data_IF_686693065693
#
_entry.id   IF_686693065693
#
_cell.length_a   1.000
_cell.length_b   1.000
_cell.length_c   1.000
_cell.angle_alpha   90.00
_cell.angle_beta   90.00
_cell.angle_gamma   90.00
#
_symmetry.space_group_name_H-M   'P 1'
#
loop_
_entity.id
_entity.type
_entity.pdbx_description
1 polymer ?
#
# COMPACT_ATOMS: atom_id res chain seq x y z
N UNK A 1 12.90 49.12 -7.34
CA UNK A 1 13.30 49.46 -5.79
C UNK A 1 12.77 50.27 -5.03
N UNK A 2 13.56 51.39 -4.85
CA UNK A 2 13.08 52.48 -4.03
C UNK A 2 12.19 53.41 -4.56
N UNK A 3 12.27 53.77 -6.03
CA UNK A 3 11.64 54.53 -6.63
C UNK A 3 10.21 53.77 -6.80
N UNK A 4 10.18 52.42 -6.52
CA UNK A 4 8.57 51.68 -6.29
C UNK A 4 8.08 51.86 -5.20
N UNK A 5 8.77 51.67 -4.17
CA UNK A 5 8.42 51.95 -2.45
C UNK A 5 8.02 53.61 -2.28
N UNK A 6 8.38 54.20 -3.26
CA UNK A 6 8.30 56.27 -3.26
C UNK A 6 6.50 55.70 -3.96
N UNK A 7 6.63 55.35 -5.39
CA UNK A 7 5.45 55.45 -5.59
C UNK A 7 4.40 54.91 -5.16
N UNK A 8 4.50 53.65 -4.29
CA UNK A 8 3.60 53.05 -3.80
C UNK A 8 3.08 53.69 -3.05
N UNK A 9 4.17 54.16 -1.91
CA UNK A 9 3.13 54.93 -0.54
C UNK A 9 2.94 56.29 -1.25
N UNK A 10 3.27 56.89 -2.05
CA UNK A 10 2.59 57.99 -2.71
C UNK A 10 1.62 57.85 -3.09
N UNK A 11 0.90 56.58 -3.68
CA UNK A 11 -0.10 56.02 -5.01
C UNK A 11 -1.23 55.86 -3.81
N UNK A 12 -0.95 54.85 -2.69
CA UNK A 12 -1.95 54.82 -1.48
C UNK A 12 -2.16 55.78 -0.71
N UNK A 13 -1.16 56.90 -0.20
CA UNK A 13 -1.03 58.10 0.69
C UNK A 13 -2.41 59.05 -0.47
N UNK A 14 -2.15 59.07 -1.30
CA UNK A 14 -2.91 60.19 -2.16
C UNK A 14 -4.57 59.61 -2.55
N UNK A 15 -4.50 58.06 -2.58
CA UNK A 15 -6.16 57.24 -2.73
C UNK A 15 -7.00 57.58 -1.32
N UNK A 16 -6.27 57.23 -0.66
CA UNK A 16 -6.80 57.85 1.16
C UNK A 16 -7.07 59.69 1.30
N UNK A 17 -6.30 59.86 0.60
CA UNK A 17 -6.74 61.61 1.20
C UNK A 17 -7.61 62.17 0.02
N UNK A 18 -7.89 61.00 -1.06
CA UNK A 18 -9.06 62.01 -2.02
C UNK A 18 -10.65 60.78 -1.15
N UNK A 19 -10.75 59.81 -0.48
CA UNK A 19 -11.42 59.33 -0.08
C UNK A 19 -11.86 59.81 1.61
N UNK A 20 -12.85 61.27 1.96
CA UNK A 20 -12.91 61.36 3.45
C UNK A 20 -13.92 59.86 4.38
N UNK A 21 -15.10 59.12 3.40
CA UNK A 21 -15.16 58.27 4.83
C UNK A 21 -15.08 57.02 4.15
N UNK A 22 -14.11 56.11 4.15
CA UNK A 22 -13.40 55.08 3.49
C UNK A 22 -13.12 54.18 4.85
N UNK A 23 -14.04 53.03 4.77
CA UNK A 23 -13.68 52.38 6.32
C UNK A 23 -12.41 50.81 5.93
N UNK A 24 -11.45 50.58 6.76
CA UNK A 24 -10.43 49.78 6.97
C UNK A 24 -10.14 48.83 6.01
N UNK A 25 -11.31 48.02 5.85
CA UNK A 25 -11.19 46.96 5.16
C UNK A 25 -11.04 47.19 3.70
N UNK A 26 -12.03 48.47 3.33
CA UNK A 26 -11.76 48.39 1.91
C UNK A 26 -10.46 49.25 1.31
N UNK A 27 -9.84 50.09 2.46
CA UNK A 27 -8.51 50.85 2.55
C UNK A 27 -7.51 49.37 2.50
N UNK A 28 -7.57 48.52 2.99
CA UNK A 28 -6.37 47.41 3.35
C UNK A 28 -6.43 46.58 2.19
N UNK A 29 -7.95 46.27 1.17
CA UNK A 29 -7.72 46.02 0.01
C UNK A 29 -7.06 46.96 -1.24
N UNK A 30 -7.66 47.91 -1.12
CA UNK A 30 -6.92 48.75 -2.26
C UNK A 30 -5.55 49.02 -2.69
N UNK A 31 -4.55 49.28 -0.65
CA UNK A 31 -3.34 49.27 -0.54
C UNK A 31 -2.83 47.73 -0.47
N UNK A 32 -3.87 46.59 -1.04
CA UNK A 32 -3.20 44.97 -1.18
C UNK A 32 -3.26 44.90 -2.73
N UNK A 33 -3.67 45.82 -3.57
CA UNK A 33 -3.40 45.87 -5.12
C UNK A 33 -2.24 46.76 -5.52
N UNK A 34 -2.22 47.78 -4.67
CA UNK A 34 -1.21 48.74 -4.96
C UNK A 34 0.45 47.81 -4.37
N UNK A 35 0.46 47.35 -3.10
CA UNK A 35 1.44 46.26 -2.61
C UNK A 35 1.62 45.31 -3.84
N UNK A 36 0.66 44.77 -4.48
CA UNK A 36 1.03 43.88 -5.68
C UNK A 36 1.40 44.26 -6.62
N UNK A 37 1.00 45.31 -7.67
CA UNK A 37 1.45 46.19 -8.22
C UNK A 37 2.89 46.81 -8.43
N UNK A 38 3.33 47.21 -7.19
CA UNK A 38 4.91 48.03 -7.44
C UNK A 38 5.65 46.49 -5.93
N UNK A 39 5.13 45.64 -6.37
CA UNK A 39 5.68 44.16 -5.39
C UNK A 39 6.61 44.54 -4.27
N UNK A 40 5.30 45.61 -3.24
CA UNK A 40 6.32 45.65 -1.97
C UNK A 40 5.88 44.12 -0.82
N UNK A 41 7.17 43.92 -0.06
CA UNK A 41 6.80 43.36 1.04
C UNK A 41 5.59 43.47 2.39
N UNK A 42 5.52 45.00 2.40
CA UNK A 42 4.29 45.33 2.99
C UNK A 42 3.76 46.63 2.37
N UNK A 43 2.98 46.76 2.47
CA UNK A 43 1.88 48.06 2.26
C UNK A 43 0.64 48.43 2.93
N UNK A 44 0.33 48.64 4.24
CA UNK A 44 -0.68 49.23 5.06
C UNK A 44 -0.34 50.05 5.44
N UNK A 45 -1.45 50.77 6.22
CA UNK A 45 -2.67 51.65 7.01
C UNK A 45 -2.07 51.63 8.53
N UNK A 46 -1.40 52.66 9.36
CA UNK A 46 -1.34 52.79 10.02
C UNK A 46 -1.52 53.88 10.83
N UNK A 47 -2.34 53.59 11.85
CA UNK A 47 -3.26 54.75 12.56
C UNK A 47 -2.71 55.06 13.73
N UNK A 48 -1.79 56.20 13.44
CA UNK A 48 -0.78 56.94 14.50
C UNK A 48 -1.30 57.55 15.59
N UNK A 49 -2.20 57.85 16.05
CA UNK A 49 -3.19 58.42 16.91
C UNK A 49 -4.88 58.32 16.99
N UNK A 50 -5.44 58.00 17.69
CA UNK A 50 -6.96 57.90 18.02
C UNK A 50 -7.03 59.43 18.64
N UNK A 51 -8.29 60.51 17.94
CA UNK A 51 -8.60 61.73 19.03
C UNK A 51 -10.02 61.16 18.65
N UNK A 52 -10.34 61.63 20.23
CA UNK A 52 -11.61 61.95 20.19
C UNK A 52 -12.69 62.19 19.39
N UNK A 53 -12.32 63.08 18.72
CA UNK A 53 -13.09 63.58 17.41
C UNK A 53 -13.89 63.02 16.39
N UNK A 54 -13.34 61.83 16.76
CA UNK A 54 -13.69 60.93 15.43
C UNK A 54 -12.95 60.69 14.44
N UNK A 55 -12.08 61.76 14.18
CA UNK A 55 -10.62 61.98 12.78
C UNK A 55 -9.47 60.85 13.73
N UNK A 56 -8.91 60.02 13.01
CA UNK A 56 -7.86 59.33 13.53
C UNK A 56 -6.51 59.96 12.49
N UNK A 57 -5.46 60.30 12.67
CA UNK A 57 -4.21 60.49 12.58
C UNK A 57 -3.49 59.51 11.74
N UNK A 58 -3.58 59.19 10.21
CA UNK A 58 -3.12 57.82 9.92
C UNK A 58 -1.79 58.16 8.56
N UNK A 59 -1.04 56.96 8.48
CA UNK A 59 -0.07 57.13 7.59
C UNK A 59 -0.03 55.76 6.84
N UNK A 60 0.44 55.44 5.64
CA UNK A 60 0.83 54.57 5.07
C UNK A 60 2.53 53.76 4.97
N UNK A 61 2.22 53.07 5.57
CA UNK A 61 3.62 52.44 5.96
C UNK A 61 4.19 51.15 4.48
N UNK A 62 5.47 51.51 4.06
CA UNK A 62 5.82 50.42 2.99
C UNK A 62 7.19 49.59 3.03
N UNK A 63 7.35 48.83 3.03
CA UNK A 63 8.67 47.85 3.74
C UNK A 63 8.87 47.20 2.00
N UNK A 64 10.42 47.46 1.89
CA UNK A 64 11.08 46.31 0.55
C UNK A 64 11.58 46.10 1.38
N UNK A 65 11.70 44.48 0.89
CA UNK A 65 13.17 43.22 1.14
C UNK A 65 13.94 43.08 -0.55
N UNK A 66 15.08 43.34 -0.51
CA UNK A 66 15.36 43.09 -1.56
C UNK A 66 15.61 41.60 -2.01
N UNK A 67 14.77 41.05 -2.10
CA UNK A 67 15.01 39.67 -3.40
C UNK A 67 16.15 40.09 -3.72
N UNK A 68 17.51 39.32 -3.65
CA UNK A 68 18.46 39.33 -4.96
C UNK A 68 18.74 38.00 -5.28
N UNK A 69 18.04 37.78 -6.57
CA UNK A 69 17.93 36.42 -6.95
C UNK A 69 19.44 36.35 -7.79
N UNK A 70 20.15 35.17 -8.12
CA UNK A 70 21.07 35.48 -8.82
C UNK A 70 20.74 35.73 -10.54
N UNK A 71 21.84 35.70 -11.32
CA UNK A 71 21.81 35.33 -12.85
C UNK A 71 21.07 34.01 -13.20
N UNK A 72 19.95 33.65 -14.03
CA UNK A 72 19.74 32.11 -13.75
C UNK A 72 20.89 31.55 -15.17
N UNK A 73 21.05 30.63 -14.40
CA UNK A 73 22.16 30.00 -15.36
C UNK A 73 21.97 28.73 -15.47
N UNK A 74 21.85 27.95 -16.77
CA UNK A 74 21.60 26.66 -17.41
C UNK A 74 22.49 25.79 -16.76
N UNK A 75 22.02 24.70 -15.53
CA UNK A 75 23.09 23.99 -15.36
C UNK A 75 22.70 22.43 -15.34
N UNK A 76 23.64 21.78 -16.66
CA UNK A 76 23.05 20.13 -16.28
C UNK A 76 23.74 19.51 -14.47
N UNK A 77 21.89 19.49 -13.95
CA UNK A 77 22.42 18.65 -13.09
C UNK A 77 22.83 17.41 -13.30
N UNK A 78 23.79 16.73 -13.15
CA UNK A 78 24.27 15.25 -13.63
C UNK A 78 23.28 14.29 -13.36
N UNK A 79 22.45 14.10 -14.01
CA UNK A 79 21.50 12.73 -13.86
C UNK A 79 22.33 11.46 -13.08
N UNK A 80 22.11 11.55 -11.53
CA UNK A 80 22.48 10.61 -10.91
C UNK A 80 22.43 9.23 -11.36
N UNK A 81 23.83 8.72 -12.25
CA UNK A 81 23.84 7.24 -13.10
C UNK A 81 23.50 6.78 -12.52
N UNK A 82 22.17 6.27 -12.70
CA UNK A 82 21.88 5.05 -12.18
C UNK A 82 22.04 3.74 -13.02
N UNK A 83 22.50 2.87 -12.15
CA UNK A 83 23.35 1.59 -13.10
C UNK A 83 22.01 0.86 -13.44
N UNK A 84 21.83 0.24 -14.40
CA UNK A 84 21.14 -1.28 -14.47
C UNK A 84 20.97 -1.92 -13.94
N UNK A 85 19.63 -2.37 -13.96
CA UNK A 85 19.30 -3.91 -12.88
C UNK A 85 20.04 -5.09 -12.97
N UNK A 86 20.52 -5.63 -12.27
CA UNK A 86 21.35 -6.67 -13.02
C UNK A 86 21.00 -8.36 -12.04
N UNK A 87 20.52 -9.40 -12.10
CA UNK A 87 20.22 -10.06 -12.02
C UNK A 87 20.60 -11.19 -11.54
N UNK A 88 21.40 -11.93 -10.55
CA UNK A 88 21.97 -13.12 -10.95
C UNK A 88 21.03 -14.95 -10.44
N UNK A 89 20.99 -15.42 -11.50
CA UNK A 89 19.86 -17.00 -10.94
C UNK A 89 21.18 -17.55 -10.50
N UNK A 90 20.76 -18.84 -9.31
CA UNK A 90 21.25 -20.09 -9.09
C UNK A 90 19.61 -20.63 -8.40
N UNK A 91 20.44 -22.21 -8.42
CA UNK A 91 19.03 -22.67 -7.53
C UNK A 91 19.13 -22.59 -6.06
N UNK A 92 17.88 -21.78 -5.96
CA UNK A 92 17.48 -21.85 -4.28
C UNK A 92 17.76 -20.54 -4.21
N UNK A 93 18.65 -19.87 -4.98
CA UNK A 93 18.97 -18.13 -4.54
C UNK A 93 19.32 -17.30 -5.79
N UNK A 94 18.30 -15.99 -5.75
CA UNK A 94 18.56 -15.63 -6.22
C UNK A 94 18.49 -14.20 -5.70
N UNK A 95 19.43 -12.74 -6.57
CA UNK A 95 19.64 -11.77 -6.17
C UNK A 95 19.56 -10.65 -7.40
N UNK A 96 19.23 -9.18 -7.26
CA UNK A 96 19.25 -8.58 -7.90
C UNK A 96 20.20 -7.53 -7.01
N UNK A 97 21.09 -7.05 -7.77
CA UNK A 97 21.78 -6.41 -7.36
C UNK A 97 23.14 -5.55 -7.56
N UNK A 98 22.29 -4.59 -8.72
CA UNK A 98 21.73 -3.90 -7.85
C UNK A 98 20.34 -3.66 -8.67
N UNK A 99 19.13 -3.35 -7.90
CA UNK A 99 17.80 -3.40 -8.29
C UNK A 99 17.33 -1.97 -8.35
N UNK A 100 16.76 -1.33 -9.43
CA UNK A 100 16.83 -0.17 -9.66
C UNK A 100 15.70 0.01 -10.84
N UNK A 101 15.17 1.47 -10.67
CA UNK A 101 14.16 2.32 -11.57
C UNK A 101 14.71 1.57 -13.22
N UNK A 102 15.80 1.54 -13.65
CA UNK A 102 16.66 0.81 -14.52
C UNK A 102 16.57 -0.50 -14.63
N UNK A 103 15.09 -1.22 -14.55
CA UNK A 103 15.03 -2.47 -14.81
C UNK A 103 13.64 -3.25 -16.13
N UNK A 104 13.94 -3.91 -16.82
CA UNK A 104 12.79 -4.73 -17.98
C UNK A 104 11.88 -4.81 -16.85
N UNK A 105 10.84 -5.25 -17.42
CA UNK A 105 9.89 -6.43 -17.19
C UNK A 105 10.36 -7.62 -17.30
N UNK A 106 10.32 -8.61 -16.46
CA UNK A 106 10.56 -9.85 -16.35
C UNK A 106 9.53 -10.48 -17.19
N UNK A 107 9.55 -12.02 -17.57
CA UNK A 107 8.76 -13.02 -17.70
C UNK A 107 7.72 -13.34 -16.88
N UNK A 108 6.36 -13.83 -17.70
CA UNK A 108 5.01 -14.67 -16.91
C UNK A 108 5.69 -16.06 -16.93
N UNK A 109 5.03 -16.44 -16.10
CA UNK A 109 4.94 -17.69 -15.02
C UNK A 109 4.86 -19.04 -15.87
N UNK A 110 6.01 -19.63 -16.57
CA UNK A 110 5.94 -20.87 -17.73
C UNK A 110 5.51 -21.81 -16.16
N UNK A 111 5.11 -22.95 -17.35
CA UNK A 111 5.35 -24.33 -16.20
C UNK A 111 6.03 -24.57 -15.67
N UNK A 112 6.20 -25.51 -14.52
CA UNK A 112 7.31 -25.92 -13.83
C UNK A 112 7.11 -26.97 -13.36
N UNK A 113 8.14 -28.18 -13.40
CA UNK A 113 7.60 -29.36 -12.43
C UNK A 113 7.41 -29.75 -10.98
N UNK A 114 6.29 -30.17 -11.04
CA UNK A 114 4.83 -30.07 -9.44
C UNK A 114 4.19 -29.19 -10.18
N UNK A 115 4.12 -28.08 -11.11
CA UNK A 115 3.00 -27.63 -11.39
C UNK A 115 1.64 -28.64 -11.70
N UNK A 116 1.84 -29.75 -12.88
CA UNK A 116 0.69 -30.52 -12.48
C UNK A 116 -0.24 -31.08 -11.64
N UNK A 117 0.85 -31.33 -10.39
CA UNK A 117 0.29 -31.59 -9.32
C UNK A 117 -0.75 -30.75 -8.34
N UNK A 118 0.00 -29.70 -7.98
CA UNK A 118 -0.65 -28.48 -8.16
C UNK A 118 -1.76 -28.34 -9.00
N UNK A 119 -1.81 -27.98 -9.83
CA UNK A 119 -3.07 -27.78 -10.79
C UNK A 119 -4.24 -28.93 -10.10
N UNK A 120 -3.96 -30.38 -10.37
CA UNK A 120 -4.84 -31.16 -9.78
C UNK A 120 -5.49 -30.75 -8.15
N UNK A 121 -4.65 -30.49 -7.21
CA UNK A 121 -5.05 -30.11 -5.91
C UNK A 121 -5.74 -28.96 -6.15
N UNK A 122 -5.87 -27.85 -6.95
CA UNK A 122 -6.03 -26.84 -7.04
C UNK A 122 -8.07 -26.80 -7.29
N UNK A 123 -7.92 -28.03 -8.26
CA UNK A 123 -9.79 -28.27 -8.76
C UNK A 123 -10.30 -28.83 -7.45
N UNK A 124 -9.76 -29.20 -5.92
CA UNK A 124 -10.29 -29.27 -4.72
C UNK A 124 -10.14 -27.60 -4.32
N UNK A 125 -8.81 -26.96 -4.47
CA UNK A 125 -8.93 -25.98 -3.74
C UNK A 125 -7.61 -25.07 -4.46
N UNK A 126 -8.38 -23.78 -4.71
CA UNK A 126 -7.69 -22.78 -5.84
C UNK A 126 -6.69 -22.11 -4.88
N UNK A 127 -5.20 -22.98 -4.43
CA UNK A 127 -4.68 -22.05 -3.40
C UNK A 127 -3.24 -22.35 -4.05
N UNK A 128 -2.78 -22.96 -4.86
CA UNK A 128 -0.96 -23.08 -5.55
C UNK A 128 -1.32 -22.53 -6.90
N UNK A 129 -0.21 -21.21 -6.30
CA UNK A 129 0.45 -20.35 -7.25
C UNK A 129 2.11 -20.69 -8.24
N UNK A 130 2.14 -20.46 -9.14
CA UNK A 130 3.59 -20.02 -9.74
C UNK A 130 4.17 -18.92 -8.87
N UNK A 131 4.61 -18.84 -7.74
CA UNK A 131 5.78 -17.49 -7.44
C UNK A 131 6.83 -17.36 -7.64
N UNK A 132 6.74 -16.59 -8.12
CA UNK A 132 8.03 -15.40 -8.39
C UNK A 132 9.01 -14.86 -7.28
N UNK A 133 10.36 -15.34 -7.07
CA UNK A 133 11.18 -15.54 -6.17
C UNK A 133 11.45 -13.65 -6.21
N UNK A 134 11.94 -13.38 -7.15
CA UNK A 134 11.44 -12.23 -7.78
C UNK A 134 10.78 -11.95 -9.15
N UNK A 135 9.71 -10.86 -8.28
CA UNK A 135 8.82 -10.44 -9.38
C UNK A 135 9.13 -10.22 -10.75
N UNK A 136 8.24 -10.38 -11.71
CA UNK A 136 8.22 -9.67 -13.04
C UNK A 136 8.24 -8.12 -12.75
N UNK A 137 7.49 -7.74 -12.01
CA UNK A 137 7.22 -6.23 -12.07
C UNK A 137 8.95 -5.50 -11.71
N UNK A 138 9.95 -6.14 -11.58
CA UNK A 138 11.03 -6.29 -10.42
C UNK A 138 12.20 -6.73 -11.42
N UNK A 139 11.44 -7.55 -12.25
CA UNK A 139 12.51 -8.20 -13.47
C UNK A 139 12.77 -9.77 -13.50
N UNK A 140 12.06 -10.43 -12.68
CA UNK A 140 12.33 -11.30 -12.59
C UNK A 140 11.45 -12.34 -13.57
N UNK A 141 12.71 -13.40 -13.64
CA UNK A 141 12.21 -14.68 -15.22
C UNK A 141 11.01 -15.44 -14.59
N UNK A 142 10.27 -15.66 -15.45
CA UNK A 142 9.37 -16.78 -15.59
C UNK A 142 9.11 -18.21 -15.61
N UNK A 143 10.17 -18.36 -15.06
CA UNK A 143 11.14 -20.25 -15.10
C UNK A 143 11.89 -20.78 -13.80
N UNK A 144 12.14 -21.92 -13.97
CA UNK A 144 12.07 -22.95 -12.54
C UNK A 144 13.25 -22.12 -11.77
N UNK A 145 14.26 -21.08 -12.32
CA UNK A 145 15.13 -20.79 -11.85
C UNK A 145 14.78 -19.43 -10.81
N UNK A 146 13.51 -19.12 -10.90
CA UNK A 146 13.01 -18.20 -10.21
C UNK A 146 11.62 -18.09 -9.58
N UNK A 147 11.12 -19.39 -10.23
CA UNK A 147 9.79 -19.72 -9.79
C UNK A 147 9.72 -21.17 -8.98
N UNK A 148 9.11 -20.84 -7.79
CA UNK A 148 8.45 -22.23 -6.82
C UNK A 148 7.36 -22.10 -6.26
N UNK A 149 6.16 -23.34 -6.58
CA UNK A 149 4.95 -23.57 -6.41
C UNK A 149 4.45 -23.04 -4.91
N UNK A 150 3.79 -21.82 -4.83
CA UNK A 150 3.03 -21.41 -3.12
C UNK A 150 2.16 -21.13 -2.89
N UNK A 151 1.46 -21.10 -1.81
CA UNK A 151 0.01 -20.67 -1.84
C UNK A 151 0.10 -19.48 -1.99
N UNK A 152 -1.60 -18.91 -2.34
CA UNK A 152 -2.15 -18.03 -2.76
C UNK A 152 -1.70 -16.52 -1.79
N UNK A 153 -1.66 -17.11 -0.73
CA UNK A 153 -1.79 -16.56 0.38
C UNK A 153 -0.32 -16.01 0.56
N UNK A 154 0.86 -16.94 0.86
CA UNK A 154 1.93 -16.39 0.46
C UNK A 154 2.99 -15.41 -0.43
N UNK A 155 2.00 -15.51 -1.67
CA UNK A 155 1.84 -14.89 -2.75
C UNK A 155 1.43 -13.42 -2.12
N UNK A 156 0.84 -13.22 -2.16
CA UNK A 156 0.04 -11.96 -1.88
C UNK A 156 0.78 -11.45 -0.69
N UNK A 157 0.79 -12.41 0.64
CA UNK A 157 1.86 -11.59 0.86
C UNK A 157 3.54 -11.27 1.18
N UNK A 158 4.02 -11.78 -0.26
CA UNK A 158 5.10 -11.36 -0.78
C UNK A 158 5.24 -10.31 -1.44
N UNK A 159 3.81 -10.24 -2.72
CA UNK A 159 3.46 -8.81 -2.86
C UNK A 159 3.11 -7.53 -2.38
N UNK A 160 2.60 -7.84 -1.34
CA UNK A 160 2.13 -6.76 -0.23
C UNK A 160 3.24 -6.39 0.60
N UNK A 161 4.03 -6.92 1.20
CA UNK A 161 5.43 -6.88 1.72
C UNK A 161 6.75 -6.40 0.62
N UNK A 162 7.69 -7.26 0.69
CA UNK A 162 8.76 -7.12 0.42
C UNK A 162 9.02 -6.42 -1.34
N UNK A 163 8.20 -6.68 -2.51
CA UNK A 163 7.60 -6.92 -3.35
C UNK A 163 7.66 -5.35 -3.27
N UNK A 164 6.16 -4.94 -2.89
CA UNK A 164 5.78 -3.33 -2.48
C UNK A 164 6.94 -2.23 -2.08
N UNK A 165 7.65 -2.96 -1.33
CA UNK A 165 8.61 -2.26 -0.84
C UNK A 165 9.36 -1.90 -1.99
N UNK A 166 10.53 -2.87 -2.56
CA UNK A 166 11.02 -2.49 -3.56
C UNK A 166 10.64 -1.76 -5.22
N UNK A 167 9.69 -2.29 -5.26
CA UNK A 167 8.87 -1.43 -6.14
C UNK A 167 9.09 0.21 -5.89
N UNK A 168 8.58 0.39 -4.89
CA UNK A 168 8.25 1.51 -4.47
C UNK A 168 9.73 2.64 -4.06
N UNK A 169 10.66 2.23 -3.56
CA UNK A 169 11.91 2.68 -3.57
C UNK A 169 12.78 2.43 -4.81
N UNK A 170 12.40 1.90 -5.67
CA UNK A 170 13.33 1.84 -6.83
C UNK A 170 12.34 2.62 -7.89
N UNK A 171 11.31 3.19 -7.47
CA UNK A 171 10.48 4.29 -8.67
C UNK A 171 11.50 4.98 -9.23
N UNK A 172 11.08 5.61 -10.61
CA UNK A 172 11.60 6.89 -11.01
C UNK A 172 11.75 8.09 -10.42
N UNK A 173 10.68 8.36 -9.08
CA UNK A 173 10.70 9.41 -8.55
C UNK A 173 11.27 9.44 -7.28
N UNK A 174 11.84 7.80 -6.87
CA UNK A 174 12.68 8.15 -5.54
C UNK A 174 14.30 7.64 -6.07
N UNK A 175 14.61 7.38 -7.21
CA UNK A 175 15.44 6.79 -7.98
C UNK A 175 16.40 5.43 -6.97
N UNK A 176 15.84 4.83 -6.19
CA UNK A 176 16.64 4.11 -4.73
C UNK A 176 17.52 2.96 -5.19
N UNK A 177 18.73 3.04 -4.83
CA UNK A 177 19.18 1.58 -5.54
C UNK A 177 18.89 0.61 -4.26
N UNK A 178 18.70 -0.24 -4.43
CA UNK A 178 18.63 -1.36 -3.38
C UNK A 178 19.77 -2.98 -4.14
N UNK A 179 19.55 -4.02 -2.84
CA UNK A 179 19.92 -5.33 -3.18
C UNK A 179 18.72 -6.07 -2.76
N UNK A 180 18.28 -7.04 -3.51
CA UNK A 180 17.23 -8.10 -3.40
C UNK A 180 17.85 -8.60 -3.21
N UNK A 181 18.01 -10.03 -2.05
CA UNK A 181 18.67 -11.12 -2.46
C UNK A 181 17.45 -12.25 -1.57
N UNK A 182 17.07 -13.05 -2.43
CA UNK A 182 15.66 -14.13 -1.86
C UNK A 182 16.67 -15.46 -2.18
N UNK A 183 16.41 -15.98 -0.76
CA UNK A 183 16.69 -17.79 -0.51
C UNK A 183 15.42 -18.60 -0.34
N UNK A 184 15.36 -19.76 -1.01
CA UNK A 184 14.10 -20.49 -0.63
C UNK A 184 14.51 -21.78 -0.57
N UNK A 185 13.58 -22.85 0.42
CA UNK A 185 13.92 -24.39 0.32
C UNK A 185 12.97 -24.79 -0.10
N UNK A 186 12.61 -26.12 -1.16
CA UNK A 186 11.34 -26.57 -1.60
C UNK A 186 11.52 -27.94 -0.30
N UNK A 187 10.33 -28.35 0.18
CA UNK A 187 10.09 -29.58 0.60
C UNK A 187 10.67 -30.35 -0.15
N UNK A 188 11.07 -31.93 -0.16
CA UNK A 188 11.62 -32.74 -0.43
C UNK A 188 10.55 -33.36 -1.51
N UNK A 189 11.28 -33.48 -2.85
CA UNK A 189 10.59 -34.27 -3.67
C UNK A 189 9.67 -36.19 -3.58
N UNK A 190 8.67 -35.64 -3.87
CA UNK A 190 8.27 -37.20 -3.60
C UNK A 190 6.88 -37.36 -4.73
N UNK A 191 7.96 -38.09 -6.05
CA UNK A 191 7.26 -38.52 -7.12
C UNK A 191 6.63 -37.35 -8.24
N UNK A 192 5.66 -36.74 -8.42
CA UNK A 192 5.24 -35.71 -9.17
C UNK A 192 5.48 -34.22 -8.02
N UNK A 193 5.68 -34.19 -6.69
CA UNK A 193 5.38 -33.61 -5.74
C UNK A 193 6.90 -32.65 -5.82
N UNK A 194 6.81 -31.62 -6.48
CA UNK A 194 8.47 -31.23 -6.34
C UNK A 194 7.90 -29.51 -6.44
N UNK A 195 9.26 -28.42 -6.19
CA UNK A 195 9.31 -27.41 -6.21
C UNK A 195 8.28 -26.57 -5.63
N UNK A 196 7.74 -27.08 -4.18
CA UNK A 196 6.62 -26.53 -3.47
C UNK A 196 7.67 -25.83 -2.14
N UNK A 197 7.95 -24.60 -2.44
CA UNK A 197 8.51 -23.89 -1.41
C UNK A 197 7.98 -24.28 0.56
N UNK A 198 8.80 -24.26 1.29
CA UNK A 198 9.18 -24.71 2.63
C UNK A 198 9.53 -23.55 3.52
N UNK A 199 10.42 -22.79 2.85
CA UNK A 199 10.90 -21.47 3.10
C UNK A 199 10.92 -20.86 2.34
N UNK A 200 10.74 -19.36 2.30
CA UNK A 200 11.44 -18.47 1.47
C UNK A 200 12.10 -17.00 2.84
N UNK A 201 13.40 -16.73 2.17
CA UNK A 201 13.83 -15.35 2.89
C UNK A 201 14.41 -14.80 1.86
N UNK A 202 13.76 -13.45 2.50
CA UNK A 202 14.23 -12.01 1.51
C UNK A 202 14.58 -11.40 2.42
N UNK A 203 15.73 -10.53 2.16
CA UNK A 203 16.94 -9.58 2.36
C UNK A 203 16.66 -8.25 1.43
N UNK A 204 16.08 -7.09 1.85
CA UNK A 204 16.66 -5.98 0.94
C UNK A 204 17.57 -5.48 1.55
N UNK A 205 18.59 -4.43 1.26
CA UNK A 205 19.49 -3.63 1.48
C UNK A 205 19.33 -2.59 0.84
N UNK A 206 19.12 -0.91 1.29
CA UNK A 206 18.98 -0.10 0.59
C UNK A 206 20.57 0.84 0.60
N UNK A 207 20.85 1.25 -0.53
CA UNK A 207 22.57 1.25 -1.10
C UNK A 207 22.56 2.38 0.05
N UNK A 208 21.93 3.61 -0.15
CA UNK A 208 22.15 4.56 0.48
C UNK A 208 22.45 4.74 2.26
N UNK A 209 21.38 3.90 2.42
CA UNK A 209 21.30 4.38 3.94
C UNK A 209 21.87 2.87 5.29
N UNK A 210 21.94 2.17 4.04
CA UNK A 210 22.46 0.49 4.45
C UNK A 210 21.69 -0.01 5.18
N UNK A 211 19.87 0.70 5.42
CA UNK A 211 19.32 -0.44 6.24
C UNK A 211 18.99 -1.47 5.61
N UNK A 212 18.79 -2.81 6.17
CA UNK A 212 18.46 -3.70 6.31
C UNK A 212 17.13 -4.11 6.60
N UNK A 213 16.02 -5.10 5.56
CA UNK A 213 14.70 -5.36 5.89
C UNK A 213 14.89 -7.03 5.47
N UNK A 214 14.61 -7.87 6.29
CA UNK A 214 14.51 -8.74 6.38
C UNK A 214 12.91 -9.46 6.21
N UNK A 215 12.74 -10.22 5.46
CA UNK A 215 11.41 -11.08 5.26
C UNK A 215 11.45 -12.59 5.39
N UNK A 216 10.55 -12.72 6.15
CA UNK A 216 10.95 -14.50 5.95
C UNK A 216 9.22 -14.88 6.45
N UNK A 217 9.41 -16.27 5.53
CA UNK A 217 8.23 -17.07 5.23
C UNK A 217 8.40 -18.27 5.32
N UNK A 218 8.32 -18.62 6.51
CA UNK A 218 8.48 -20.32 7.31
C UNK A 218 7.37 -21.14 7.21
N UNK A 219 7.62 -22.27 7.53
CA UNK A 219 6.79 -23.71 7.79
C UNK A 219 5.60 -22.95 6.63
N UNK A 220 5.81 -23.15 5.65
CA UNK A 220 4.90 -22.99 4.46
C UNK A 220 4.62 -24.67 4.46
N UNK A 221 3.12 -24.66 3.91
CA UNK A 221 1.95 -26.03 4.04
C UNK A 221 3.54 -26.81 2.74
N UNK A 222 3.56 -28.20 3.41
CA UNK A 222 3.29 -29.25 2.29
C UNK A 222 2.70 -29.23 1.46
N UNK A 223 2.60 -29.67 0.61
CA UNK A 223 1.33 -30.32 -0.44
C UNK A 223 1.03 -31.77 -0.16
N UNK A 224 -1.05 -31.65 0.20
CA UNK A 224 -1.08 -33.09 0.19
C UNK A 224 -0.56 -33.52 -1.12
N UNK A 225 0.11 -35.27 -0.76
CA UNK A 225 0.05 -36.42 -2.01
C UNK A 225 -0.48 -36.99 -2.54
N UNK A 226 -2.01 -36.92 -2.49
CA UNK A 226 -3.05 -37.21 -2.96
C UNK A 226 -4.64 -36.15 -2.86
N UNK A 227 -5.09 -36.06 -4.32
CA UNK A 227 -6.48 -35.33 -3.68
C UNK A 227 -7.67 -35.81 -2.32
N UNK A 228 -7.49 -36.98 -1.85
CA UNK A 228 -7.71 -37.31 -1.07
C UNK A 228 -7.69 -37.02 0.33
N UNK A 229 -5.76 -36.63 0.33
CA UNK A 229 -5.51 -36.01 1.19
C UNK A 229 -5.44 -34.37 1.48
N UNK A 230 -6.35 -33.73 0.20
CA UNK A 230 -6.88 -32.10 0.49
C UNK A 230 -7.54 -31.68 2.17
N UNK A 231 -6.97 -31.52 2.81
CA UNK A 231 -7.60 -30.71 3.92
C UNK A 231 -7.93 -29.61 4.20
N UNK A 232 -9.14 -28.83 3.85
CA UNK A 232 -9.54 -27.54 3.94
C UNK A 232 -10.02 -27.45 5.12
N UNK A 233 -9.17 -26.18 6.04
CA UNK A 233 -9.60 -25.45 7.22
C UNK A 233 -10.31 -24.32 6.65
N UNK A 234 -11.87 -23.81 7.06
CA UNK A 234 -12.28 -22.84 7.14
C UNK A 234 -11.29 -21.11 7.82
N UNK A 235 -10.58 -21.36 8.21
CA UNK A 235 -9.57 -20.62 8.65
C UNK A 235 -8.67 -19.81 7.55
N UNK A 236 -7.89 -20.84 6.77
CA UNK A 236 -7.28 -21.04 5.82
C UNK A 236 -7.69 -20.03 4.11
N UNK A 237 -8.57 -20.55 3.91
CA UNK A 237 -9.44 -20.66 2.74
C UNK A 237 -10.13 -18.83 2.32
N UNK A 238 -10.13 -18.46 0.95
CA UNK A 238 -10.60 -16.86 0.62
C UNK A 238 -11.79 -17.46 0.00
N UNK A 239 -12.91 -16.12 0.29
CA UNK A 239 -14.16 -16.13 0.00
C UNK A 239 -14.85 -17.11 -1.12
N UNK A 240 -14.17 -17.65 -2.43
CA UNK A 240 -14.40 -17.58 -3.40
C UNK A 240 -14.53 -19.48 -3.21
N UNK A 241 -13.76 -20.23 -2.10
CA UNK A 241 -13.40 -21.25 -1.57
C UNK A 241 -14.61 -21.23 -0.15
N UNK A 242 -14.86 -20.71 0.31
CA UNK A 242 -16.29 -20.35 1.34
C UNK A 242 -17.49 -20.66 0.72
N UNK A 243 -17.57 -20.32 -0.64
CA UNK A 243 -18.83 -20.62 -1.04
C UNK A 243 -18.95 -21.62 -1.76
N UNK A 244 -17.89 -21.86 -2.66
CA UNK A 244 -17.98 -23.37 -2.81
C UNK A 244 -17.74 -25.08 -2.12
N UNK A 245 -17.04 -24.60 -1.18
CA UNK A 245 -16.86 -25.41 -0.22
C UNK A 245 -17.51 -25.98 0.78
N UNK A 246 -18.03 -24.69 1.61
CA UNK A 246 -18.51 -24.69 3.09
C UNK A 246 -20.11 -24.10 2.75
N UNK A 247 -20.54 -23.82 1.28
CA UNK A 247 -21.48 -23.74 0.66
C UNK A 247 -22.28 -22.37 1.44
N UNK A 248 -21.09 -21.43 1.49
CA UNK A 248 -21.45 -19.82 2.07
C UNK A 248 -21.83 -18.89 1.58
N UNK A 249 -23.60 -18.23 1.32
CA UNK A 249 -23.69 -17.09 0.64
C UNK A 249 -22.88 -16.05 0.94
N UNK A 250 -22.46 -15.41 -0.68
CA UNK A 250 -22.14 -14.30 -0.74
C UNK A 250 -21.44 -13.14 0.68
N UNK A 251 -22.94 -12.68 1.19
CA UNK A 251 -22.70 -11.81 2.11
C UNK A 251 -22.27 -12.27 3.36
N UNK A 252 -22.48 -13.49 3.68
CA UNK A 252 -22.14 -14.78 4.86
C UNK A 252 -20.66 -14.90 4.88
N UNK A 253 -20.65 -14.66 3.88
CA UNK A 253 -18.75 -15.50 3.34
C UNK A 253 -17.64 -14.21 3.52
N UNK A 254 -18.37 -13.06 3.80
CA UNK A 254 -17.79 -11.64 3.73
C UNK A 254 -17.84 -11.40 5.31
N UNK A 255 -18.79 -11.28 5.92
CA UNK A 255 -19.20 -11.40 7.08
C UNK A 255 -17.85 -12.30 8.30
N UNK A 256 -18.08 -14.06 7.72
CA UNK A 256 -17.10 -14.53 8.32
C UNK A 256 -15.49 -14.49 7.93
N UNK A 257 -14.97 -13.83 6.90
CA UNK A 257 -13.55 -13.38 6.69
C UNK A 257 -13.32 -12.10 7.39
N UNK A 258 -14.10 -10.99 7.66
CA UNK A 258 -13.77 -10.10 7.96
C UNK A 258 -14.10 -9.96 10.24
N UNK A 259 -14.36 -11.50 10.04
CA UNK A 259 -14.20 -11.47 11.81
C UNK A 259 -13.22 -12.32 11.71
N UNK A 260 -13.30 -13.33 10.76
CA UNK A 260 -11.89 -14.51 11.25
C UNK A 260 -10.44 -13.78 10.95
N UNK A 261 -10.36 -12.48 9.88
CA UNK A 261 -9.47 -11.50 10.08
C UNK A 261 -8.99 -10.88 11.69
N UNK A 262 -9.50 -10.97 13.02
CA UNK A 262 -9.15 -10.74 14.10
C UNK A 262 -8.66 -12.00 14.88
N UNK A 263 -9.32 -13.09 14.27
CA UNK A 263 -8.33 -14.24 14.93
C UNK A 263 -9.07 -15.41 14.14
N UNK A 264 -8.08 -16.67 14.19
CA UNK A 264 -8.57 -18.07 13.66
C UNK A 264 -10.03 -18.09 14.25
N UNK A 265 -10.75 -19.31 13.97
CA UNK A 265 -11.99 -19.86 14.54
C UNK A 265 -11.89 -21.18 15.52
N UNK A 266 -12.20 -21.36 16.81
CA UNK A 266 -11.27 -23.02 17.05
C UNK A 266 -12.13 -24.00 16.53
N UNK A 267 -13.59 -23.61 16.72
CA UNK A 267 -14.53 -24.79 15.66
C UNK A 267 -16.08 -24.24 15.23
N UNK A 268 -16.84 -24.62 14.89
CA UNK A 268 -18.23 -24.29 14.29
C UNK A 268 -19.16 -23.65 15.61
N UNK A 269 -19.06 -23.78 16.76
CA UNK A 269 -19.58 -22.79 17.60
C UNK A 269 -19.41 -21.61 18.26
N UNK A 270 -17.68 -21.65 17.87
CA UNK A 270 -17.03 -20.41 18.12
C UNK A 270 -17.56 -19.58 17.26
N UNK A 271 -17.38 -19.98 15.76
CA UNK A 271 -17.97 -19.63 14.66
C UNK A 271 -19.46 -18.82 14.92
N UNK A 272 -20.61 -19.90 15.10
CA UNK A 272 -21.52 -19.00 15.75
C UNK A 272 -21.91 -18.29 16.97
N UNK A 273 -20.99 -18.44 17.81
CA UNK A 273 -21.08 -17.03 18.93
C UNK A 273 -20.18 -16.20 18.37
N UNK A 274 -19.30 -15.99 17.46
CA UNK A 274 -18.43 -14.91 17.35
C UNK A 274 -19.41 -14.27 16.14
N UNK A 275 -19.44 -15.01 14.98
CA UNK A 275 -20.48 -14.14 14.42
C UNK A 275 -21.83 -13.49 14.82
N UNK A 276 -22.70 -13.72 15.87
CA UNK A 276 -23.61 -13.16 16.68
C UNK A 276 -23.17 -12.18 17.54
N UNK A 277 -21.95 -11.84 17.82
CA UNK A 277 -21.46 -10.98 18.59
C UNK A 277 -20.94 -9.82 17.89
N UNK A 278 -19.99 -10.16 16.40
CA UNK A 278 -20.13 -9.52 15.28
C UNK A 278 -21.23 -8.54 14.95
N UNK A 279 -22.61 -9.26 14.58
CA UNK A 279 -23.84 -8.34 13.96
C UNK A 279 -24.16 -7.75 15.85
N UNK A 280 -24.28 -8.18 16.82
CA UNK A 280 -24.67 -7.28 17.76
C UNK A 280 -23.74 -6.07 17.67
N UNK A 281 -22.40 -6.08 17.61
CA UNK A 281 -21.70 -5.06 17.42
C UNK A 281 -22.13 -3.89 16.52
N UNK A 282 -22.45 -4.37 15.29
CA UNK A 282 -22.71 -3.77 14.28
C UNK A 282 -24.22 -3.12 14.51
N UNK A 283 -24.97 -2.97 15.17
CA UNK A 283 -26.29 -2.28 15.74
C UNK A 283 -27.67 -3.77 15.41
N UNK A 284 -27.10 -4.86 15.23
CA UNK A 284 -28.62 -5.66 14.94
C UNK A 284 -29.17 -5.97 16.01
N UNK A 285 -30.11 -6.25 16.23
CA UNK A 285 -31.01 -6.99 17.01
C UNK A 285 -30.95 -8.06 17.67
N UNK A 286 -30.61 -8.72 18.50
CA UNK A 286 -31.23 -10.34 18.82
C UNK A 286 -32.30 -11.22 17.69
N UNK A 287 -33.14 -10.39 17.70
CA UNK A 287 -34.79 -10.48 16.98
C UNK A 287 -34.38 -9.98 15.36
N UNK A 288 -33.18 -9.47 15.06
CA UNK A 288 -33.13 -9.28 13.61
C UNK A 288 -33.47 -10.45 12.88
N UNK A 289 -34.00 -10.29 11.65
CA UNK A 289 -33.13 -11.80 11.07
C UNK A 289 -32.45 -12.10 10.38
N UNK A 290 -30.76 -11.38 10.47
CA UNK A 290 -30.05 -11.49 10.32
C UNK A 290 -29.25 -12.48 11.32
N UNK A 291 -29.83 -11.97 12.53
CA UNK A 291 -29.07 -13.21 13.67
C UNK A 291 -29.85 -14.40 13.94
N UNK A 292 -31.52 -14.08 13.32
CA UNK A 292 -32.51 -15.31 13.54
C UNK A 292 -31.73 -16.29 12.31
N UNK A 293 -31.07 -15.70 10.95
CA UNK A 293 -31.09 -16.87 9.97
C UNK A 293 -29.32 -17.26 10.48
N UNK A 294 -28.66 -16.58 10.85
CA UNK A 294 -27.83 -17.42 11.39
C UNK A 294 -27.37 -18.63 11.73
N UNK A 295 -28.59 -19.30 12.95
CA UNK A 295 -28.40 -20.49 13.37
C UNK A 295 -28.64 -21.37 11.94
N UNK A 296 -29.43 -20.94 10.83
CA UNK A 296 -29.49 -21.85 9.77
C UNK A 296 -28.02 -21.54 8.96
N UNK A 297 -27.40 -20.80 8.89
CA UNK A 297 -26.11 -20.86 8.31
C UNK A 297 -25.21 -21.41 8.91
N UNK A 298 -25.01 -21.89 10.26
CA UNK A 298 -24.25 -22.35 10.92
C UNK A 298 -24.84 -24.07 10.51
N UNK A 299 -25.92 -24.21 10.53
CA UNK A 299 -26.30 -25.56 10.18
C UNK A 299 -26.28 -26.05 8.87
N UNK A 300 -26.31 -25.27 7.80
CA UNK A 300 -25.26 -25.66 6.33
C UNK A 300 -23.90 -25.61 6.63
N UNK A 301 -23.24 -25.19 7.43
CA UNK A 301 -21.75 -25.24 7.94
C UNK A 301 -21.13 -26.66 8.34
N UNK A 302 -22.83 -27.32 9.24
CA UNK A 302 -22.24 -28.40 9.89
C UNK A 302 -22.29 -28.99 8.48
N UNK A 303 -23.58 -29.22 7.75
CA UNK A 303 -24.18 -30.45 7.38
C UNK A 303 -22.97 -30.63 6.33
N UNK A 304 -22.30 -29.41 5.75
CA UNK A 304 -20.60 -29.70 4.93
C UNK A 304 -19.78 -30.27 5.20
N UNK A 305 -19.34 -29.90 6.84
CA UNK A 305 -18.72 -30.77 7.11
C UNK A 305 -18.77 -32.48 7.71
N UNK A 306 -20.02 -32.78 7.71
CA UNK A 306 -20.62 -34.01 7.87
C UNK A 306 -20.76 -34.67 7.10
N UNK A 307 -20.47 -34.04 5.45
CA UNK A 307 -20.75 -34.74 4.40
C UNK A 307 -19.66 -34.91 3.27
N UNK A 308 -18.45 -34.05 4.17
CA UNK A 308 -16.87 -33.68 3.16
C UNK A 308 -15.99 -33.89 4.43
N UNK A 309 -15.66 -34.85 4.66
CA UNK A 309 -14.30 -35.65 5.98
C UNK A 309 -13.05 -34.67 5.15
N UNK A 310 -12.92 -33.53 4.30
CA UNK A 310 -11.72 -32.90 3.63
C UNK A 310 -12.21 -31.15 4.46
N UNK A 311 -13.22 -31.06 5.02
CA UNK A 311 -13.68 -29.90 5.20
C UNK A 311 -13.17 -29.94 6.88
N UNK A 312 -12.39 -28.80 7.85
CA UNK A 312 -12.33 -28.52 9.00
C UNK A 312 -12.48 -27.51 9.59
N UNK A 313 -12.58 -26.84 10.70
CA UNK A 313 -12.50 -26.18 11.06
C UNK A 313 -11.74 -26.10 12.38
N UNK A 314 -10.18 -25.76 12.30
CA UNK A 314 -9.30 -25.83 13.68
C UNK A 314 -8.10 -24.23 13.50
N UNK A 315 -7.89 -24.58 14.70
CA UNK A 315 -7.05 -22.94 14.66
C UNK A 315 -5.63 -22.83 14.45
#
# INVERSE_FOLDING_TARGET
>A
MQKDLYKGVEEGTNYLKAKQNINEKDADKHLGTIKSKYSLKDLKLVVDKNNEDGKDLVHVHGEVNPVKEGQGFEIELDEVDIPKTKISYSPYHNLANPLTSKRSIGDRAKDIPGWKHAQLLNTKFNVWRKGHMISMLLGGRGDISNLSIITEKTNGEMERGPERYAKNETSEEKKGILSYDVKWVNHPKKGEIENFAKEIIITITNKKDKKILPYSFKNLPEPPETLEGVIINLNKIGRPTLLLQFGLDEPFAKDVLDERNKGSFEDIIDIATRMKSYYISKGYSNDSQKVKNLNLKILEIRTRLASNSTLIIEK
#
